data_IF_329403455311
#
_entry.id   IF_329403455311
#
_cell.length_a   1.000
_cell.length_b   1.000
_cell.length_c   1.000
_cell.angle_alpha   90.00
_cell.angle_beta   90.00
_cell.angle_gamma   90.00
#
_symmetry.space_group_name_H-M   'P 1'
#
loop_
_entity.id
_entity.type
_entity.pdbx_description
1 polymer ?
#
# COMPACT_ATOMS: atom_id res chain seq x y z
N UNK A 1 0.04 4.61 -18.23
CA UNK A 1 1.60 4.84 -17.93
C UNK A 1 1.59 5.28 -16.24
N UNK A 2 1.91 3.85 -15.42
CA UNK A 2 2.62 4.33 -14.36
C UNK A 2 4.01 4.22 -14.30
N UNK A 3 4.74 5.54 -14.33
CA UNK A 3 5.97 5.66 -14.56
C UNK A 3 6.88 4.34 -13.50
N UNK A 4 7.30 3.89 -13.88
CA UNK A 4 8.38 2.56 -13.32
C UNK A 4 9.11 2.93 -12.09
N UNK A 5 8.74 4.44 -11.63
CA UNK A 5 9.60 5.62 -10.28
C UNK A 5 8.77 5.04 -9.54
N UNK A 6 7.50 4.93 -9.50
CA UNK A 6 6.72 4.75 -8.32
C UNK A 6 7.42 3.66 -7.30
N UNK A 7 7.24 2.13 -7.68
CA UNK A 7 8.11 0.62 -6.96
C UNK A 7 9.10 0.97 -6.70
N UNK A 8 9.69 1.69 -7.54
CA UNK A 8 11.36 1.85 -7.68
C UNK A 8 11.55 2.93 -6.46
N UNK A 9 11.13 4.00 -6.16
CA UNK A 9 11.01 4.92 -4.91
C UNK A 9 10.59 3.79 -3.67
N UNK A 10 9.59 3.43 -3.81
CA UNK A 10 8.79 2.64 -2.16
C UNK A 10 10.52 1.59 -2.04
N UNK A 11 10.25 0.95 -2.86
CA UNK A 11 11.26 -0.19 -2.27
C UNK A 11 12.85 0.56 -1.95
N UNK A 12 13.01 1.72 -2.48
CA UNK A 12 14.55 2.35 -1.91
C UNK A 12 14.32 3.10 -0.20
N UNK A 13 13.10 3.68 0.07
CA UNK A 13 12.90 4.33 0.97
C UNK A 13 12.06 2.68 2.18
N UNK A 14 11.53 1.59 1.52
CA UNK A 14 11.54 0.84 2.18
C UNK A 14 12.95 -0.30 2.60
N UNK A 15 13.65 -0.50 1.88
CA UNK A 15 15.19 -1.03 2.12
C UNK A 15 15.78 -0.24 3.22
N UNK A 16 15.94 1.47 3.25
CA UNK A 16 16.30 2.19 4.38
C UNK A 16 15.61 2.47 5.67
N UNK A 17 14.39 2.64 6.00
CA UNK A 17 13.55 3.00 6.95
C UNK A 17 13.06 1.74 7.65
N UNK A 18 12.66 0.37 6.68
CA UNK A 18 12.53 -1.02 7.26
C UNK A 18 10.76 -0.68 7.52
N UNK A 19 10.18 0.31 7.58
CA UNK A 19 8.30 0.41 8.08
C UNK A 19 7.95 -0.49 8.47
N UNK A 20 8.05 -0.76 9.85
CA UNK A 20 6.32 -1.38 10.03
C UNK A 20 4.94 -1.61 9.49
N UNK A 21 4.75 -0.34 9.34
CA UNK A 21 3.47 0.11 8.94
C UNK A 21 3.31 1.21 7.61
N UNK A 22 2.92 1.11 6.39
CA UNK A 22 2.86 1.47 5.17
C UNK A 22 1.40 2.21 4.61
N UNK A 23 1.15 3.36 4.22
CA UNK A 23 -0.51 3.77 3.52
C UNK A 23 0.09 4.09 2.31
N UNK A 24 -0.60 3.50 1.55
CA UNK A 24 -0.87 4.39 0.10
C UNK A 24 -2.36 4.96 -0.43
N UNK A 25 -1.91 6.27 -0.53
CA UNK A 25 -3.68 7.14 -0.56
C UNK A 25 -3.27 7.27 -2.31
N UNK A 26 -4.29 6.82 -2.80
CA UNK A 26 -4.58 7.15 -4.08
C UNK A 26 -3.83 6.49 -5.08
N UNK A 27 -3.55 4.96 -5.46
CA UNK A 27 -3.58 4.32 -6.43
C UNK A 27 -4.51 4.77 -7.39
N UNK A 28 -4.15 5.64 -8.68
CA UNK A 28 -5.06 5.70 -9.71
C UNK A 28 -4.88 4.26 -10.59
N UNK A 29 -4.43 3.47 -10.20
CA UNK A 29 -4.00 2.41 -10.64
C UNK A 29 -5.39 1.01 -10.59
N UNK A 30 -5.53 0.74 -11.28
CA UNK A 30 -6.48 -0.14 -11.56
C UNK A 30 -6.56 -1.21 -10.70
N UNK A 31 -7.62 -1.70 -9.88
CA UNK A 31 -7.87 -2.59 -8.96
C UNK A 31 -6.87 -3.91 -8.89
N UNK A 32 -6.72 -4.43 -10.54
CA UNK A 32 -5.94 -5.88 -9.98
C UNK A 32 -4.91 -5.69 -10.48
N UNK A 33 -4.10 -4.24 -10.45
CA UNK A 33 -2.17 -3.85 -10.52
C UNK A 33 -2.34 -3.71 -9.30
N UNK A 34 -3.15 -2.91 -8.52
CA UNK A 34 -2.86 -2.73 -6.82
C UNK A 34 -2.39 -3.85 -6.45
N UNK A 35 -3.06 -5.15 -6.52
CA UNK A 35 -2.98 -6.06 -5.34
C UNK A 35 -2.01 -6.74 -6.16
N UNK A 36 -1.35 -6.70 -7.25
CA UNK A 36 -0.01 -7.51 -7.80
C UNK A 36 0.55 -6.36 -7.26
N UNK A 37 0.83 -5.13 -6.86
CA UNK A 37 2.26 -4.91 -6.31
C UNK A 37 1.68 -4.72 -4.65
N UNK A 38 0.83 -4.65 -4.19
CA UNK A 38 0.95 -4.94 -2.60
C UNK A 38 1.52 -6.25 -2.26
N UNK A 39 1.39 -7.27 -2.93
CA UNK A 39 1.79 -8.55 -3.34
C UNK A 39 3.78 -8.41 -2.93
N UNK A 40 3.65 -7.67 -4.16
CA UNK A 40 5.03 -7.28 -3.72
C UNK A 40 6.36 -6.66 -3.34
N UNK A 41 5.08 -5.98 -2.37
CA UNK A 41 5.71 -5.20 -1.38
C UNK A 41 6.09 -6.28 -0.05
N UNK A 42 5.59 -6.92 0.20
CA UNK A 42 5.93 -8.06 0.94
C UNK A 42 5.12 -7.50 2.56
N UNK A 43 4.11 -6.95 2.66
CA UNK A 43 3.69 -6.73 4.00
C UNK A 43 2.76 -8.09 4.62
N UNK A 44 2.76 -8.60 5.82
CA UNK A 44 1.74 -9.71 6.11
C UNK A 44 0.84 -9.38 6.49
N UNK A 45 0.05 -8.22 6.57
CA UNK A 45 -1.40 -8.16 6.39
C UNK A 45 -1.76 -6.69 5.86
N UNK A 46 -2.50 -6.26 5.33
CA UNK A 46 -3.12 -5.49 4.40
C UNK A 46 -4.64 -4.86 4.48
N UNK A 47 -4.64 -4.01 4.29
CA UNK A 47 -6.45 -3.14 4.55
C UNK A 47 -6.83 -2.34 3.46
N UNK A 48 -7.91 -2.56 2.94
CA UNK A 48 -8.25 -1.48 1.90
C UNK A 48 -9.19 -0.73 2.30
N UNK A 49 -9.46 0.96 1.77
CA UNK A 49 -10.63 1.27 1.87
C UNK A 49 -10.70 1.66 0.47
N UNK A 50 -12.05 1.80 0.25
CA UNK A 50 -12.31 2.46 -0.73
C UNK A 50 -13.18 3.85 -0.65
N UNK A 51 -12.54 4.85 -0.69
CA UNK A 51 -12.85 6.35 -0.24
C UNK A 51 -14.27 6.33 -1.04
N UNK A 52 -15.20 6.79 -0.88
CA UNK A 52 -16.75 6.53 -1.05
C UNK A 52 -16.65 7.97 -2.22
N UNK A 53 -16.85 8.21 -2.99
CA UNK A 53 -16.86 8.93 -3.93
C UNK A 53 -15.32 9.67 -4.88
N UNK A 54 -14.62 8.81 -4.54
CA UNK A 54 -13.15 9.12 -4.92
C UNK A 54 -12.64 7.94 -5.93
N UNK A 55 -11.87 8.00 -7.10
CA UNK A 55 -11.81 7.36 -7.65
C UNK A 55 -10.08 6.95 -7.27
N UNK A 56 -10.41 6.81 -6.34
CA UNK A 56 -9.04 5.81 -5.86
C UNK A 56 -9.16 5.31 -4.32
N UNK A 57 -8.43 4.00 -3.76
CA UNK A 57 -8.54 3.37 -2.67
C UNK A 57 -7.11 4.37 -1.77
N UNK A 58 -7.62 3.90 -0.50
CA UNK A 58 -6.45 3.79 0.62
C UNK A 58 -6.06 3.00 0.80
N UNK A 59 -4.78 2.24 0.74
CA UNK A 59 -4.31 1.14 1.08
C UNK A 59 -3.23 1.56 2.72
N UNK A 60 -3.28 0.18 3.20
CA UNK A 60 -2.50 0.46 4.37
C UNK A 60 -2.05 -1.52 4.46
N UNK A 61 -0.70 -1.28 4.58
CA UNK A 61 -0.16 -2.60 4.85
C UNK A 61 0.71 -2.55 5.98
N UNK A 62 1.09 -3.69 6.78
CA UNK A 62 1.50 -3.69 8.07
C UNK A 62 2.05 -5.01 8.33
N UNK A 63 3.19 -5.25 9.16
CA UNK A 63 4.06 -6.60 9.82
C UNK A 63 3.13 -7.08 11.09
N UNK A 64 3.58 -8.07 11.45
CA UNK A 64 3.33 -8.69 12.57
C UNK A 64 3.70 -8.45 13.78
N UNK A 65 4.71 -6.92 13.56
CA UNK A 65 4.98 -6.61 14.52
C UNK A 65 4.27 -5.39 15.40
N UNK A 66 3.51 -4.57 14.30
CA UNK A 66 2.29 -3.93 15.41
C UNK A 66 0.73 -4.52 14.92
N UNK A 67 0.20 -4.29 15.81
CA UNK A 67 -1.48 -4.51 15.70
C UNK A 67 -2.03 -3.69 15.28
N UNK A 68 -3.02 -3.59 14.80
CA UNK A 68 -3.84 -2.54 13.82
C UNK A 68 -5.39 -2.85 13.52
N UNK A 69 -6.05 -1.98 14.54
CA UNK A 69 -7.59 -1.77 14.87
C UNK A 69 -8.11 -0.94 14.10
N UNK A 70 -9.12 -1.61 13.16
CA UNK A 70 -9.36 -0.45 11.98
C UNK A 70 -10.78 -0.49 12.89
N UNK A 71 -10.91 0.81 13.21
CA UNK A 71 -12.65 1.66 13.50
C UNK A 71 -13.26 2.04 12.18
N UNK A 72 -14.47 1.19 12.23
CA UNK A 72 -15.48 1.67 11.14
C UNK A 72 -16.45 2.53 11.47
#
# INVERSE_FOLDING_TARGET
CASSNFPCIFFYYSRDLKPNIVGLLKTRVSRGKNDLIIAKLGFEFSHRLEAVGFSGGIWIGWNELICVEILQ
#
